data_IF_460315646325
#
_entry.id   IF_460315646325
#
_cell.length_a   1.000
_cell.length_b   1.000
_cell.length_c   1.000
_cell.angle_alpha   90.00
_cell.angle_beta   90.00
_cell.angle_gamma   90.00
#
_symmetry.space_group_name_H-M   'P 1'
#
loop_
_entity.id
_entity.type
_entity.pdbx_description
1 polymer ?
#
# COMPACT_ATOMS: atom_id res chain seq x y z
N UNK A 1 28.45 -27.93 -8.79
CA UNK A 1 27.07 -27.73 -7.95
C UNK A 1 27.23 -27.93 -6.68
N UNK A 2 26.98 -26.83 -6.01
CA UNK A 2 26.94 -26.38 -4.52
C UNK A 2 25.36 -25.94 -4.48
N UNK A 3 24.90 -26.92 -3.18
CA UNK A 3 23.52 -26.88 -3.22
C UNK A 3 23.68 -25.52 -1.87
N UNK A 4 23.56 -24.38 -1.89
CA UNK A 4 23.68 -23.76 -0.51
C UNK A 4 22.40 -23.87 -0.35
N UNK A 5 21.05 -24.55 0.35
CA UNK A 5 20.63 -25.00 1.70
C UNK A 5 20.39 -23.87 2.26
N UNK A 6 19.55 -23.42 1.91
CA UNK A 6 19.41 -22.31 3.05
C UNK A 6 18.17 -22.32 4.70
N UNK A 7 17.79 -24.30 4.23
CA UNK A 7 16.93 -24.20 5.55
C UNK A 7 17.59 -24.84 6.98
N UNK A 8 19.58 -24.45 6.75
CA UNK A 8 19.86 -24.52 7.83
C UNK A 8 19.63 -22.96 9.27
N UNK A 9 18.66 -23.43 9.96
CA UNK A 9 17.95 -22.80 10.71
C UNK A 9 18.99 -22.40 11.85
N UNK A 10 19.47 -20.69 11.83
CA UNK A 10 20.48 -20.23 13.00
C UNK A 10 19.70 -19.82 13.90
N UNK A 11 19.73 -20.42 15.40
CA UNK A 11 19.04 -19.83 16.21
C UNK A 11 19.24 -18.05 16.26
N UNK A 12 18.31 -17.66 15.96
CA UNK A 12 18.07 -16.21 16.23
C UNK A 12 17.27 -15.50 17.02
N UNK A 13 17.59 -14.54 17.94
CA UNK A 13 16.27 -13.96 18.73
C UNK A 13 15.43 -13.91 18.10
N UNK A 14 15.20 -13.10 16.66
CA UNK A 14 13.71 -12.97 15.62
C UNK A 14 13.43 -14.02 15.03
N UNK A 15 12.21 -13.90 15.22
CA UNK A 15 11.60 -15.35 14.33
C UNK A 15 11.80 -15.50 13.01
N UNK A 16 11.76 -16.89 12.27
CA UNK A 16 12.31 -16.94 11.45
C UNK A 16 11.68 -16.48 10.18
N UNK A 17 10.48 -16.28 10.13
CA UNK A 17 9.44 -15.38 9.64
C UNK A 17 9.84 -13.97 9.57
N UNK A 18 10.42 -13.10 10.43
CA UNK A 18 10.97 -11.74 10.54
C UNK A 18 12.62 -11.93 9.91
N UNK A 19 13.33 -12.73 9.91
CA UNK A 19 14.50 -12.63 9.93
C UNK A 19 15.29 -14.26 9.00
N UNK A 20 14.34 -14.72 8.36
CA UNK A 20 14.71 -15.34 7.56
C UNK A 20 14.85 -15.16 6.36
N UNK A 21 14.17 -16.41 4.90
CA UNK A 21 14.61 -15.47 3.38
C UNK A 21 15.72 -15.62 2.59
N UNK A 22 15.81 -15.74 1.77
CA UNK A 22 16.95 -15.99 0.71
C UNK A 22 18.24 -14.66 1.01
N UNK A 23 16.95 -13.23 1.71
CA UNK A 23 17.79 -11.98 1.58
C UNK A 23 17.98 -11.88 3.01
N UNK A 24 17.75 -12.29 3.95
CA UNK A 24 17.64 -12.17 5.84
C UNK A 24 16.75 -11.25 6.26
N UNK A 25 15.39 -11.01 5.19
CA UNK A 25 14.49 -10.19 5.00
C UNK A 25 13.00 -10.66 5.70
N UNK A 26 13.28 -12.10 6.17
CA UNK A 26 11.61 -12.67 6.40
C UNK A 26 11.34 -14.09 5.63
N UNK A 27 10.99 -14.61 5.99
CA UNK A 27 10.44 -15.70 4.72
C UNK A 27 9.41 -15.29 3.41
N UNK A 28 9.59 -15.37 2.70
CA UNK A 28 8.86 -15.17 1.20
C UNK A 28 7.04 -15.86 1.38
N UNK A 29 7.14 -16.91 1.74
CA UNK A 29 5.83 -17.50 2.21
C UNK A 29 4.83 -17.35 3.25
N UNK A 30 5.43 -16.61 4.31
CA UNK A 30 4.41 -16.45 5.40
C UNK A 30 3.84 -15.21 4.89
N UNK A 31 2.10 -15.67 5.04
CA UNK A 31 0.90 -14.81 4.59
C UNK A 31 0.74 -14.46 6.21
N UNK A 32 1.07 -14.44 7.24
CA UNK A 32 0.72 -13.59 8.46
C UNK A 32 0.93 -11.64 8.48
N UNK A 33 -0.22 -10.89 8.82
CA UNK A 33 0.05 -9.88 8.77
C UNK A 33 0.17 -9.67 10.17
N UNK A 34 1.62 -8.20 10.08
CA UNK A 34 1.82 -7.41 11.40
C UNK A 34 0.58 -6.42 11.79
N UNK A 35 0.83 -5.68 13.01
CA UNK A 35 -0.28 -4.49 13.04
C UNK A 35 0.16 -3.62 11.82
N UNK A 36 1.47 -3.38 11.95
CA UNK A 36 1.78 -2.21 10.70
C UNK A 36 1.15 -2.61 9.05
N UNK A 37 1.18 -3.51 9.25
CA UNK A 37 0.52 -4.16 7.65
C UNK A 37 -0.50 -4.00 7.55
N UNK A 38 -1.56 -4.62 8.78
CA UNK A 38 -3.20 -4.29 8.91
C UNK A 38 -3.98 -3.15 8.74
N UNK A 39 -2.41 -2.17 10.17
CA UNK A 39 -3.33 -0.76 9.97
C UNK A 39 -2.90 0.57 9.05
N UNK A 40 -1.68 0.14 9.09
CA UNK A 40 -1.26 1.18 7.96
C UNK A 40 -0.90 1.00 6.49
N UNK A 41 0.36 -0.57 6.07
CA UNK A 41 0.20 -0.08 5.02
C UNK A 41 -1.17 -0.96 3.86
N UNK A 42 -1.73 -1.78 4.26
CA UNK A 42 -2.32 -2.11 3.20
C UNK A 42 -3.67 -0.93 3.01
N UNK A 43 -4.70 -0.34 4.03
CA UNK A 43 -5.14 1.04 4.00
C UNK A 43 -4.56 2.16 3.24
N UNK A 44 -3.24 2.15 3.07
CA UNK A 44 -2.37 2.95 2.08
C UNK A 44 -2.43 2.57 0.52
N UNK A 45 -2.73 1.16 1.09
CA UNK A 45 -2.54 0.69 -0.80
C UNK A 45 -4.31 0.66 -1.42
N UNK A 46 -5.14 0.62 -0.49
CA UNK A 46 -6.81 1.08 -0.37
C UNK A 46 -6.68 2.62 -0.96
N UNK A 47 -6.09 3.21 -0.21
CA UNK A 47 -6.42 4.84 -0.35
C UNK A 47 -5.48 5.04 -1.46
N UNK A 48 -4.78 4.91 -2.33
CA UNK A 48 -3.87 4.71 -3.41
C UNK A 48 -4.70 3.84 -4.63
N UNK A 49 -5.53 3.21 -4.64
CA UNK A 49 -6.14 2.57 -5.81
C UNK A 49 -7.18 2.95 -5.69
N UNK A 50 -7.73 3.36 -4.56
CA UNK A 50 -9.21 3.89 -4.40
C UNK A 50 -9.24 6.01 -5.17
N UNK A 51 -7.97 6.13 -4.66
CA UNK A 51 -7.62 7.58 -5.93
C UNK A 51 -7.80 7.78 -7.66
N UNK A 52 -6.94 6.42 -7.56
CA UNK A 52 -6.13 5.95 -9.14
C UNK A 52 -7.52 5.32 -10.15
N UNK A 53 -8.35 5.03 -9.12
CA UNK A 53 -9.43 3.90 -9.71
C UNK A 53 -10.47 3.87 -9.80
N UNK A 54 -11.03 4.23 -8.68
CA UNK A 54 -12.49 4.14 -8.08
C UNK A 54 -13.12 5.34 -8.01
N UNK A 55 -12.60 6.29 -7.51
CA UNK A 55 -12.92 7.65 -7.00
C UNK A 55 -12.25 8.71 -7.78
N UNK A 56 -11.90 8.76 -8.98
CA UNK A 56 -11.34 9.61 -9.89
C UNK A 56 -11.55 10.83 -10.36
N UNK A 57 -12.89 10.92 -10.43
CA UNK A 57 -13.85 12.46 -10.71
C UNK A 57 -14.06 12.80 -9.18
N UNK A 58 -14.43 12.29 -8.28
CA UNK A 58 -13.99 13.23 -7.13
C UNK A 58 -12.98 13.86 -6.53
N UNK A 59 -11.63 12.91 -7.03
CA UNK A 59 -10.47 13.40 -6.78
C UNK A 59 -10.27 14.43 -7.64
N UNK A 60 -10.58 14.29 -8.99
CA UNK A 60 -10.60 15.60 -9.96
C UNK A 60 -11.03 16.45 -9.51
N UNK A 61 -12.43 17.09 -8.96
CA UNK A 61 -12.93 17.36 -8.62
C UNK A 61 -12.76 18.28 -7.45
N UNK A 62 -11.95 17.64 -6.89
CA UNK A 62 -11.60 18.31 -5.22
C UNK A 62 -10.01 18.81 -5.74
N UNK A 63 -9.14 18.19 -6.84
CA UNK A 63 -7.78 19.13 -7.21
C UNK A 63 -8.03 19.97 -8.14
N UNK A 64 -9.29 20.79 -8.69
CA UNK A 64 -9.65 21.42 -9.95
C UNK A 64 -10.46 22.31 -8.86
N UNK A 65 -10.86 22.58 -7.81
CA UNK A 65 -10.77 23.43 -6.13
C UNK A 65 -9.89 23.34 -5.81
N UNK A 66 -9.22 23.05 -5.50
CA UNK A 66 -7.89 22.78 -4.86
C UNK A 66 -6.77 24.09 -5.21
N UNK A 67 -6.72 23.74 -7.25
CA UNK A 67 -5.76 24.47 -7.93
C UNK A 67 -6.44 26.10 -8.25
N UNK A 68 -7.85 25.96 -8.20
CA UNK A 68 -8.45 27.58 -7.64
C UNK A 68 -7.93 28.41 -6.51
N UNK A 69 -8.42 27.46 -5.58
CA UNK A 69 -8.38 28.10 -3.93
C UNK A 69 -7.46 28.71 -3.46
N UNK A 70 -6.61 27.78 -3.99
CA UNK A 70 -4.69 27.67 -3.44
C UNK A 70 -4.74 27.29 -2.07
N UNK A 71 -4.03 28.24 -1.13
CA UNK A 71 -4.43 28.26 0.06
C UNK A 71 -5.64 28.05 0.92
N UNK A 72 -6.61 28.35 0.55
CA UNK A 72 -8.44 28.56 0.80
C UNK A 72 -9.03 27.50 0.50
N UNK A 73 -8.04 25.92 0.27
CA UNK A 73 -8.74 25.23 0.00
C UNK A 73 -9.42 24.18 0.84
N UNK A 74 -8.75 24.56 2.28
CA UNK A 74 -9.43 23.98 3.33
C UNK A 74 -10.74 24.17 3.90
N UNK A 75 -11.00 25.98 3.65
CA UNK A 75 -12.50 26.37 3.71
C UNK A 75 -13.72 26.20 2.62
N UNK A 76 -12.80 26.27 1.35
CA UNK A 76 -13.44 26.87 0.61
C UNK A 76 -13.59 25.51 -0.31
N UNK A 77 -13.37 24.62 -0.54
CA UNK A 77 -13.45 22.83 -1.41
C UNK A 77 -13.52 22.14 -0.55
N UNK A 78 -15.15 22.65 0.86
CA UNK A 78 -14.84 21.77 1.87
C UNK A 78 -15.91 20.74 1.13
N UNK A 79 -16.95 21.04 0.26
CA UNK A 79 -17.96 20.26 -0.78
C UNK A 79 -17.20 19.38 -1.48
N UNK A 80 -16.33 19.34 -2.21
CA UNK A 80 -15.23 18.50 -2.58
C UNK A 80 -15.01 17.81 -1.74
N UNK A 81 -14.40 18.26 -1.28
CA UNK A 81 -14.02 17.38 0.36
C UNK A 81 -14.74 16.02 0.49
N UNK A 82 -16.08 16.71 0.91
CA UNK A 82 -16.81 15.72 1.49
C UNK A 82 -17.89 14.86 0.70
N UNK A 83 -17.27 15.24 -0.74
CA UNK A 83 -17.85 14.17 -2.09
C UNK A 83 -16.67 13.38 -2.16
N UNK A 84 -15.31 13.44 -1.91
CA UNK A 84 -14.41 12.57 -2.02
C UNK A 84 -14.03 11.83 -1.17
N UNK A 85 -14.33 12.06 0.54
CA UNK A 85 -13.96 11.12 1.24
C UNK A 85 -14.83 10.68 1.25
N UNK A 86 -16.57 10.63 0.73
CA UNK A 86 -17.81 9.02 0.98
C UNK A 86 -17.68 8.34 0.09
N UNK A 87 -16.84 8.93 -0.92
CA UNK A 87 -16.60 8.08 -2.04
C UNK A 87 -15.52 7.11 -1.84
N UNK A 88 -14.18 7.84 -0.92
CA UNK A 88 -13.45 6.60 -0.26
C UNK A 88 -13.62 5.75 1.14
N UNK A 89 -14.50 6.41 1.87
CA UNK A 89 -14.81 5.84 2.44
C UNK A 89 -15.76 4.57 2.13
N UNK A 90 -16.97 4.23 1.23
CA UNK A 90 -17.42 3.21 0.50
C UNK A 90 -16.68 2.01 0.32
N UNK A 91 -15.74 2.48 -0.53
CA UNK A 91 -14.47 1.64 -0.54
C UNK A 91 -13.56 1.35 0.50
N UNK A 92 -12.92 1.80 1.35
CA UNK A 92 -12.30 1.73 2.79
C UNK A 92 -13.10 0.38 3.67
N UNK A 93 -14.57 0.31 3.72
CA UNK A 93 -15.23 -0.69 4.30
C UNK A 93 -15.51 -1.93 3.67
N UNK A 94 -14.98 -1.88 2.47
CA UNK A 94 -15.35 -2.67 1.15
C UNK A 94 -14.72 -4.33 1.52
N UNK A 95 -15.18 -5.08 2.04
CA UNK A 95 -13.95 -6.58 2.37
C UNK A 95 -13.59 -7.28 1.31
N UNK A 96 -13.96 -7.53 -0.16
CA UNK A 96 -13.27 -7.57 -1.07
C UNK A 96 -12.61 -6.79 -1.76
N UNK A 97 -12.52 -5.75 -2.18
CA UNK A 97 -11.24 -4.48 -2.13
C UNK A 97 -10.00 -4.74 -0.78
N UNK A 98 -11.01 -4.80 -0.05
CA UNK A 98 -9.69 -4.73 1.45
C UNK A 98 -8.94 -6.19 1.22
N UNK A 99 -9.72 -7.35 0.76
CA UNK A 99 -8.87 -8.60 0.33
C UNK A 99 -7.75 -8.54 -0.72
N UNK A 100 -8.58 -7.87 -1.64
CA UNK A 100 -7.61 -7.30 -2.51
C UNK A 100 -6.49 -6.82 -2.81
N UNK A 101 -6.38 -5.69 -2.46
CA UNK A 101 -5.54 -5.03 -1.65
C UNK A 101 -4.61 -5.31 -0.72
N UNK A 102 -4.75 -6.40 0.50
CA UNK A 102 -4.60 -7.29 1.15
C UNK A 102 -3.31 -8.31 0.16
N UNK A 103 -3.95 -9.51 -0.75
CA UNK A 103 -3.27 -10.27 -1.64
C UNK A 103 -2.29 -8.96 -2.44
N UNK A 104 -2.83 -8.19 -2.58
CA UNK A 104 -1.41 -7.02 -3.75
C UNK A 104 -0.17 -6.82 -2.78
N UNK A 105 -0.49 -6.26 -1.23
CA UNK A 105 0.55 -6.24 -0.71
C UNK A 105 1.50 -7.42 0.06
N UNK A 106 0.65 -8.66 -0.21
CA UNK A 106 2.08 -10.00 0.04
C UNK A 106 2.38 -9.88 -0.87
N UNK A 107 1.76 -10.00 -2.40
CA UNK A 107 2.67 -10.04 -3.46
C UNK A 107 4.03 -9.32 -3.44
N UNK A 108 3.98 -8.32 -2.93
CA UNK A 108 4.81 -7.09 -2.50
C UNK A 108 6.14 -7.53 -1.92
N UNK A 109 4.99 -8.07 -0.81
CA UNK A 109 5.97 -8.43 0.06
C UNK A 109 7.48 -9.41 -0.14
N UNK A 110 5.97 -10.71 -0.73
CA UNK A 110 6.92 -11.89 -1.43
C UNK A 110 8.49 -11.18 -2.13
N UNK A 111 8.14 -10.58 -2.98
CA UNK A 111 8.61 -9.96 -4.17
C UNK A 111 10.00 -8.97 -3.32
N UNK A 112 9.51 -8.36 -2.63
CA UNK A 112 10.56 -7.68 -1.82
C UNK A 112 11.74 -8.65 -0.46
N UNK A 113 10.84 -9.99 -0.15
CA UNK A 113 11.66 -10.81 0.83
C UNK A 113 12.49 -11.35 -0.40
N UNK A 114 12.50 -12.17 -1.71
CA UNK A 114 13.18 -12.83 -2.27
C UNK A 114 14.09 -11.96 -2.79
N UNK A 115 14.22 -10.74 -3.41
CA UNK A 115 14.75 -9.67 -4.40
C UNK A 115 15.75 -9.10 -3.45
N UNK A 116 14.89 -8.90 -2.26
CA UNK A 116 15.45 -7.33 -2.01
C UNK A 116 15.21 -5.83 -2.55
N UNK A 117 14.32 -6.05 -3.51
CA UNK A 117 14.05 -4.76 -4.33
C UNK A 117 13.23 -4.54 -3.68
N UNK A 118 12.49 -3.24 -3.12
CA UNK A 118 11.53 -2.62 -3.11
C UNK A 118 10.55 -2.00 -4.47
N UNK A 119 9.22 -2.19 -4.91
CA UNK A 119 8.77 -1.91 -5.89
C UNK A 119 8.90 -0.45 -5.37
N UNK A 120 8.58 0.37 -6.22
CA UNK A 120 8.92 1.96 -6.36
C UNK A 120 7.57 1.92 -6.38
N UNK A 121 6.89 2.94 -4.64
CA UNK A 121 5.42 3.11 -4.96
C UNK A 121 5.45 4.45 -6.30
N UNK A 122 4.70 4.71 -6.99
CA UNK A 122 3.77 5.57 -8.15
C UNK A 122 4.15 6.83 -6.87
N UNK A 123 4.63 7.60 -7.31
CA UNK A 123 4.67 8.93 -6.86
C UNK A 123 3.58 9.27 -7.54
N UNK A 124 2.29 9.87 -6.75
CA UNK A 124 1.26 10.76 -6.60
C UNK A 124 1.92 12.13 -7.51
N UNK A 125 1.62 12.38 -8.72
CA UNK A 125 2.31 13.64 -9.18
C UNK A 125 3.47 13.45 -10.31
N UNK A 126 3.87 11.99 -10.14
CA UNK A 126 4.51 12.00 -11.80
C UNK A 126 3.39 11.85 -12.83
N UNK A 127 2.85 12.91 -13.52
CA UNK A 127 2.49 13.16 -14.86
C UNK A 127 4.18 13.31 -15.53
N UNK A 128 4.53 13.09 -16.35
CA UNK A 128 5.62 14.14 -17.13
C UNK A 128 5.22 14.64 -17.84
N UNK A 129 6.08 15.97 -17.49
CA UNK A 129 5.59 17.56 -18.16
C UNK A 129 6.05 17.18 -19.92
#
# INVERSE_FOLDING_TARGET
MGWLDWRKRKNTVLKHSLSGGPQGLGDPNDKTLRVVEKEILIPQIMRDRTREEKCVEQVEAFGMCAKREGFSVVFKCRKENATMVSCMEKWYNDAEFNKECTEQYLAQRTYYRETGIRRKRQLRGAKNG
#
